data_IF_759273003762
#
_entry.id   IF_759273003762
#
_cell.length_a   1.000
_cell.length_b   1.000
_cell.length_c   1.000
_cell.angle_alpha   90.00
_cell.angle_beta   90.00
_cell.angle_gamma   90.00
#
_symmetry.space_group_name_H-M   'P 1'
#
loop_
_entity.id
_entity.type
_entity.pdbx_description
1 polymer ?
#
# COMPACT_ATOMS: atom_id res chain seq x y z
N UNK A 1 -69.68 -44.79 -30.57
CA UNK A 1 -68.83 -45.87 -30.03
C UNK A 1 -67.60 -45.48 -29.59
N UNK A 2 -66.96 -45.20 -28.13
CA UNK A 2 -65.76 -45.41 -28.31
C UNK A 2 -64.65 -46.57 -27.32
N UNK A 3 -64.39 -47.16 -27.99
CA UNK A 3 -63.74 -48.48 -27.57
C UNK A 3 -63.12 -48.42 -26.22
N UNK A 4 -63.16 -49.81 -25.99
CA UNK A 4 -63.02 -50.63 -24.55
C UNK A 4 -61.62 -50.46 -24.23
N UNK A 5 -60.71 -50.82 -25.88
CA UNK A 5 -59.53 -50.86 -25.64
C UNK A 5 -58.07 -49.74 -25.95
N UNK A 6 -58.93 -48.26 -26.00
CA UNK A 6 -58.26 -47.52 -25.72
C UNK A 6 -57.84 -47.28 -24.24
N UNK A 7 -58.87 -47.79 -23.50
CA UNK A 7 -58.92 -47.31 -21.73
C UNK A 7 -57.60 -48.43 -21.23
N UNK A 8 -58.03 -49.39 -21.56
CA UNK A 8 -56.82 -50.98 -21.39
C UNK A 8 -55.62 -50.78 -22.32
N UNK A 9 -55.12 -49.96 -23.20
CA UNK A 9 -53.83 -49.89 -23.78
C UNK A 9 -53.60 -48.69 -23.16
N UNK A 10 -53.68 -47.23 -22.62
CA UNK A 10 -53.78 -46.53 -21.91
C UNK A 10 -53.55 -47.09 -19.92
N UNK A 11 -54.38 -47.73 -19.57
CA UNK A 11 -53.57 -48.34 -18.12
C UNK A 11 -52.75 -48.84 -18.06
N UNK A 12 -52.21 -50.21 -19.46
CA UNK A 12 -51.26 -50.70 -19.22
C UNK A 12 -49.80 -49.95 -19.53
N UNK A 13 -50.25 -48.70 -20.52
CA UNK A 13 -48.12 -47.34 -20.32
C UNK A 13 -48.72 -47.22 -19.32
N UNK A 14 -49.58 -46.69 -18.28
CA UNK A 14 -48.88 -46.00 -17.29
C UNK A 14 -48.05 -46.73 -16.25
N UNK A 15 -47.87 -48.22 -16.32
CA UNK A 15 -47.34 -49.14 -15.18
C UNK A 15 -46.08 -49.41 -16.36
N UNK A 16 -45.94 -48.83 -16.62
CA UNK A 16 -44.32 -49.45 -17.57
C UNK A 16 -43.46 -48.22 -17.60
N UNK A 17 -44.00 -47.05 -17.46
CA UNK A 17 -43.25 -45.63 -17.40
C UNK A 17 -42.61 -45.30 -15.84
N UNK A 18 -42.80 -46.37 -14.79
CA UNK A 18 -42.44 -46.36 -13.50
C UNK A 18 -40.89 -46.84 -14.06
N UNK A 19 -40.08 -45.72 -13.92
CA UNK A 19 -38.56 -46.84 -13.83
C UNK A 19 -38.34 -47.04 -12.32
N UNK A 20 -38.35 -48.45 -12.49
CA UNK A 20 -37.74 -48.86 -10.76
C UNK A 20 -36.44 -48.25 -10.75
N UNK A 21 -36.08 -48.18 -9.47
CA UNK A 21 -34.52 -47.43 -9.41
C UNK A 21 -33.68 -47.89 -9.58
N UNK A 22 -33.13 -47.78 -10.62
CA UNK A 22 -31.40 -48.38 -10.73
C UNK A 22 -30.72 -47.94 -10.42
N UNK A 23 -30.73 -49.53 -9.85
CA UNK A 23 -29.38 -49.16 -8.61
C UNK A 23 -28.10 -49.24 -8.99
N UNK A 24 -27.93 -48.36 -10.18
CA UNK A 24 -26.74 -48.10 -10.81
C UNK A 24 -25.88 -46.71 -10.56
N UNK A 25 -27.08 -46.00 -9.90
CA UNK A 25 -26.59 -44.62 -9.85
C UNK A 25 -26.40 -44.37 -8.19
N UNK A 26 -25.66 -45.33 -7.29
CA UNK A 26 -25.72 -45.52 -6.21
C UNK A 26 -24.62 -43.76 -5.86
N UNK A 27 -23.92 -43.05 -6.88
CA UNK A 27 -23.35 -41.96 -6.43
C UNK A 27 -24.45 -41.61 -5.48
N UNK A 28 -24.25 -41.47 -4.10
CA UNK A 28 -24.97 -41.00 -3.06
C UNK A 28 -25.46 -39.36 -3.00
N UNK A 29 -26.39 -39.13 -2.99
CA UNK A 29 -27.13 -37.52 -2.45
C UNK A 29 -26.46 -36.76 -2.11
N UNK A 30 -25.25 -37.70 -1.18
CA UNK A 30 -24.56 -36.90 -0.09
C UNK A 30 -23.66 -36.59 -1.19
N UNK A 31 -23.11 -37.14 -2.46
CA UNK A 31 -21.82 -36.77 -3.26
C UNK A 31 -22.51 -35.84 -3.91
N UNK A 32 -23.52 -35.78 -4.62
CA UNK A 32 -24.42 -34.83 -5.61
C UNK A 32 -24.51 -33.74 -4.38
N UNK A 33 -24.44 -33.56 -3.25
CA UNK A 33 -25.05 -32.61 -2.22
C UNK A 33 -23.57 -31.69 -1.74
N UNK A 34 -22.83 -32.34 -2.11
CA UNK A 34 -21.04 -31.97 -1.74
C UNK A 34 -21.28 -30.85 -2.65
N UNK A 35 -21.49 -29.75 -1.88
CA UNK A 35 -21.38 -28.07 -2.30
C UNK A 35 -20.24 -27.87 -2.98
N UNK A 36 -20.01 -27.74 -3.86
CA UNK A 36 -18.74 -28.22 -4.74
C UNK A 36 -19.21 -26.41 -4.99
N UNK A 37 -18.34 -25.26 -4.28
CA UNK A 37 -18.39 -23.83 -4.44
C UNK A 37 -18.61 -23.59 -6.15
N UNK A 38 -19.75 -22.86 -6.37
CA UNK A 38 -20.09 -22.46 -7.79
C UNK A 38 -18.37 -21.87 -8.16
N UNK A 39 -18.02 -21.54 -9.56
CA UNK A 39 -16.90 -20.56 -9.90
C UNK A 39 -17.53 -19.62 -9.54
N UNK A 40 -18.34 -18.87 -9.37
CA UNK A 40 -18.74 -17.26 -9.15
C UNK A 40 -18.45 -17.60 -7.77
N UNK A 41 -18.85 -18.34 -6.71
CA UNK A 41 -18.43 -18.31 -5.21
C UNK A 41 -16.86 -18.36 -5.29
N UNK A 42 -16.34 -19.24 -5.61
CA UNK A 42 -14.53 -19.01 -5.81
C UNK A 42 -14.26 -17.79 -6.13
N UNK A 43 -14.60 -17.32 -7.60
CA UNK A 43 -14.18 -15.59 -7.66
C UNK A 43 -14.70 -15.16 -6.92
N UNK A 44 -15.55 -15.19 -6.23
CA UNK A 44 -15.89 -13.96 -5.12
C UNK A 44 -15.42 -14.04 -3.91
N UNK A 45 -14.99 -14.64 -3.30
CA UNK A 45 -13.89 -15.06 -1.96
C UNK A 45 -12.61 -14.83 -2.69
N UNK A 46 -12.41 -15.06 -3.77
CA UNK A 46 -10.93 -14.26 -4.02
C UNK A 46 -10.77 -12.97 -4.03
N UNK A 47 -11.72 -12.24 -4.52
CA UNK A 47 -12.05 -11.29 -5.12
C UNK A 47 -11.54 -10.10 -3.36
N UNK A 48 -12.74 -10.65 -2.59
CA UNK A 48 -12.51 -10.33 -1.58
C UNK A 48 -11.19 -10.27 -0.33
N UNK A 49 -10.54 -11.60 -0.72
CA UNK A 49 -8.80 -11.67 -0.85
C UNK A 49 -7.98 -10.49 -0.74
N UNK A 50 -8.22 -10.71 -2.12
CA UNK A 50 -7.48 -9.44 -2.97
C UNK A 50 -8.18 -7.95 -2.62
N UNK A 51 -8.72 -7.37 -2.18
CA UNK A 51 -9.74 -6.46 -1.57
C UNK A 51 -9.11 -5.92 -0.35
N UNK A 52 -8.81 -6.92 0.72
CA UNK A 52 -8.09 -6.78 2.12
C UNK A 52 -6.58 -6.90 1.71
N UNK A 53 -6.01 -7.46 1.07
CA UNK A 53 -4.83 -7.85 0.69
C UNK A 53 -3.83 -5.82 -0.01
N UNK A 54 -4.96 -5.29 -0.76
CA UNK A 54 -4.89 -4.24 -1.54
C UNK A 54 -5.33 -2.66 -0.23
N UNK A 55 -6.31 -3.48 0.80
CA UNK A 55 -6.72 -2.05 1.82
C UNK A 55 -5.20 -2.48 3.09
N UNK A 56 -4.29 -3.42 2.84
CA UNK A 56 -3.69 -3.66 4.02
C UNK A 56 -2.24 -2.91 3.08
N UNK A 57 -2.16 -2.88 2.00
CA UNK A 57 -1.05 -2.32 1.39
C UNK A 57 -1.32 -0.77 1.41
N UNK A 58 -2.34 0.02 1.20
CA UNK A 58 -2.74 1.26 1.38
C UNK A 58 -2.24 1.36 2.40
N UNK A 59 -2.64 1.27 3.59
CA UNK A 59 -2.65 1.42 4.85
C UNK A 59 -0.84 1.36 5.16
N UNK A 60 -0.37 0.45 4.69
CA UNK A 60 1.44 0.42 4.98
C UNK A 60 1.63 1.79 4.47
N UNK A 61 1.16 1.97 2.94
CA UNK A 61 2.43 2.95 2.12
C UNK A 61 1.48 4.28 2.94
N UNK A 62 0.62 4.33 3.10
CA UNK A 62 0.24 5.88 3.85
C UNK A 62 1.05 6.15 4.95
N UNK A 63 1.29 5.04 5.93
CA UNK A 63 2.00 5.12 7.28
C UNK A 63 3.42 5.44 6.75
N UNK A 64 3.93 5.25 5.29
CA UNK A 64 5.34 5.00 5.04
C UNK A 64 5.64 6.69 4.70
N UNK A 65 4.33 6.94 3.84
CA UNK A 65 4.15 8.47 3.30
C UNK A 65 4.05 9.54 4.48
N UNK A 66 3.60 9.03 5.64
CA UNK A 66 3.41 10.50 6.77
C UNK A 66 5.01 10.01 7.41
N UNK A 67 5.86 8.84 7.29
CA UNK A 67 7.12 9.10 7.76
C UNK A 67 7.78 9.78 7.24
N UNK A 68 7.95 9.75 5.78
CA UNK A 68 8.56 10.19 5.11
C UNK A 68 8.16 11.86 5.02
N UNK A 69 7.46 12.43 5.29
CA UNK A 69 7.05 13.36 5.01
C UNK A 69 7.23 14.28 6.99
N UNK A 70 7.67 13.38 7.50
CA UNK A 70 8.20 13.96 8.76
C UNK A 70 9.31 14.41 8.49
N UNK A 71 10.00 13.23 8.46
CA UNK A 71 11.46 13.63 7.60
C UNK A 71 12.03 14.21 7.43
N UNK A 72 11.41 14.63 5.46
CA UNK A 72 11.65 15.76 5.20
C UNK A 72 11.15 17.21 5.82
N UNK A 73 10.71 17.44 7.00
CA UNK A 73 10.05 18.13 7.64
C UNK A 73 11.39 18.68 8.71
N UNK A 74 11.95 17.37 9.25
CA UNK A 74 13.10 17.53 9.83
C UNK A 74 14.46 17.88 9.42
N UNK A 75 14.67 17.37 8.24
CA UNK A 75 15.55 17.74 7.52
C UNK A 75 15.88 19.03 6.80
N UNK A 76 14.76 19.84 6.50
CA UNK A 76 14.43 21.04 6.24
C UNK A 76 14.86 21.82 7.59
N UNK A 77 14.22 21.71 8.59
CA UNK A 77 14.81 22.22 9.85
C UNK A 77 16.10 22.54 9.94
N UNK A 78 17.04 21.43 9.85
CA UNK A 78 17.98 21.19 10.37
C UNK A 78 18.89 21.74 9.33
N UNK A 79 18.71 22.03 8.16
CA UNK A 79 19.40 22.57 6.77
C UNK A 79 19.27 23.99 6.88
N UNK A 80 18.10 24.80 8.05
CA UNK A 80 17.85 26.26 7.93
C UNK A 80 18.49 26.67 9.01
N UNK A 81 18.20 25.69 10.23
CA UNK A 81 19.52 26.01 11.05
C UNK A 81 20.95 25.95 10.86
N UNK A 82 21.88 25.37 10.17
CA UNK A 82 23.09 25.48 9.34
C UNK A 82 23.07 26.62 8.99
N UNK A 83 22.21 26.88 7.85
CA UNK A 83 21.94 28.58 6.84
C UNK A 83 22.31 29.58 7.92
N UNK A 84 21.82 29.46 9.22
CA UNK A 84 21.47 30.92 10.16
C UNK A 84 22.65 30.72 10.54
N UNK A 85 23.21 29.67 11.27
CA UNK A 85 24.60 29.23 11.39
C UNK A 85 26.37 30.17 10.86
N UNK A 86 25.84 29.37 9.35
CA UNK A 86 26.92 29.93 8.41
C UNK A 86 26.53 31.44 8.33
N UNK A 87 25.67 32.10 7.95
CA UNK A 87 25.47 33.63 7.77
C UNK A 87 26.10 34.20 8.51
N UNK A 88 25.70 33.99 10.16
CA UNK A 88 26.50 34.89 11.62
C UNK A 88 27.89 34.34 11.43
N UNK A 89 28.03 33.16 11.51
CA UNK A 89 29.64 33.03 11.47
C UNK A 89 30.52 33.75 10.35
N UNK A 90 30.10 33.61 9.43
CA UNK A 90 30.49 34.72 7.75
C UNK A 90 30.53 36.13 8.17
N UNK A 91 29.46 36.52 8.59
CA UNK A 91 29.61 38.19 9.28
C UNK A 91 30.28 38.71 10.09
N UNK A 92 30.43 37.45 11.12
CA UNK A 92 31.70 37.69 12.31
C UNK A 92 33.09 37.47 11.69
N UNK A 93 33.38 36.65 10.81
CA UNK A 93 34.74 36.95 9.74
C UNK A 93 34.76 38.28 9.30
N UNK A 94 33.90 38.45 8.71
CA UNK A 94 33.93 40.01 8.04
C UNK A 94 33.95 41.07 8.70
N UNK A 95 33.45 41.30 9.73
CA UNK A 95 33.79 42.21 10.85
C UNK A 95 35.36 41.89 11.17
N UNK A 96 35.71 40.82 11.92
CA UNK A 96 37.19 39.96 12.00
C UNK A 96 38.25 40.92 11.24
N UNK A 97 38.06 40.38 9.92
CA UNK A 97 38.91 40.48 8.45
C UNK A 97 38.87 42.27 8.49
N UNK A 98 37.71 42.88 8.97
CA UNK A 98 38.11 44.29 8.94
C UNK A 98 38.34 45.33 9.94
N UNK A 99 38.64 44.77 11.11
CA UNK A 99 38.72 45.38 12.43
C UNK A 99 40.85 44.72 12.51
N UNK A 100 41.25 43.79 11.79
CA UNK A 100 42.31 43.04 11.59
C UNK A 100 42.81 43.96 10.79
N UNK A 101 42.49 44.38 9.69
CA UNK A 101 42.80 45.76 9.02
C UNK A 101 43.15 46.51 9.39
N UNK A 102 42.11 47.25 10.65
CA UNK A 102 42.65 48.55 10.70
C UNK A 102 43.53 48.25 11.95
N UNK A 103 43.77 47.65 12.79
CA UNK A 103 44.78 47.45 14.08
C UNK A 103 46.36 47.45 12.88
N UNK A 104 46.63 46.51 11.88
CA UNK A 104 47.83 46.27 11.03
C UNK A 104 48.05 47.91 10.17
N UNK A 105 46.88 48.97 10.09
CA UNK A 105 47.12 50.10 9.43
C UNK A 105 47.27 50.72 10.88
N UNK A 106 46.73 51.17 11.75
CA UNK A 106 47.29 51.83 13.53
C UNK A 106 48.60 51.04 13.72
N UNK A 107 49.10 50.02 13.46
CA UNK A 107 50.54 49.54 13.72
C UNK A 107 51.90 49.89 13.01
N UNK A 108 50.82 50.16 11.38
CA UNK A 108 52.18 50.99 10.48
C UNK A 108 52.15 52.57 10.93
N UNK A 109 51.31 53.36 11.65
CA UNK A 109 50.92 54.44 11.56
C UNK A 109 51.66 54.98 13.00
N UNK A 110 51.78 54.50 13.59
CA UNK A 110 52.47 54.42 15.47
C UNK A 110 54.04 54.43 15.11
N UNK A 111 54.84 53.71 14.11
CA UNK A 111 56.12 53.63 13.85
C UNK A 111 56.75 52.39 14.54
N UNK A 112 55.74 51.31 15.28
CA UNK A 112 56.13 50.17 16.20
C UNK A 112 57.06 48.96 15.10
N UNK A 113 57.31 49.42 13.57
CA UNK A 113 58.14 48.34 12.78
C UNK A 113 59.52 49.53 13.04
N UNK A 114 59.81 50.71 13.40
CA UNK A 114 61.33 51.55 13.22
C UNK A 114 61.96 51.30 14.72
N UNK A 115 61.80 50.49 15.36
CA UNK A 115 62.75 50.46 16.32
C UNK A 115 63.58 49.58 16.27
N UNK A 116 65.26 49.83 16.21
CA UNK A 116 66.75 48.90 15.58
C UNK A 116 66.70 48.39 14.40
N UNK A 117 67.90 48.87 13.54
CA UNK A 117 69.17 49.61 14.22
C UNK A 117 69.40 50.68 13.07
#
# INVERSE_FOLDING_TARGET
MTTSEYSEWWVKRINDNILGPSLENSQSIEEHLRVVPSELEIIKQDFERRNVELEKKIEQIEEENMNLRLDVDVQRLEANKLRKGKNKAEEELDSLKMDYKKLRLSMRTVGLGQTSE
#
